data_IF_228800277873
#
_entry.id   IF_228800277873
#
_cell.length_a   1.000
_cell.length_b   1.000
_cell.length_c   1.000
_cell.angle_alpha   90.00
_cell.angle_beta   90.00
_cell.angle_gamma   90.00
#
_symmetry.space_group_name_H-M   'P 1'
#
loop_
_entity.id
_entity.type
_entity.pdbx_description
1 polymer ?
#
# COMPACT_ATOMS: atom_id res chain seq x y z
N UNK A 1 2.96 10.45 8.37
CA UNK A 1 4.71 11.00 8.18
C UNK A 1 4.66 10.60 6.48
N UNK A 2 5.25 11.22 5.46
CA UNK A 2 5.37 10.82 4.55
C UNK A 2 6.89 11.69 4.04
N UNK A 3 7.42 10.71 3.71
CA UNK A 3 8.56 10.83 3.25
C UNK A 3 8.93 10.55 1.79
N UNK A 4 9.45 11.71 1.21
CA UNK A 4 9.54 12.09 -0.49
C UNK A 4 11.68 11.33 -0.41
N UNK A 5 11.97 10.45 -0.29
CA UNK A 5 13.24 10.08 -0.92
C UNK A 5 13.86 9.81 -2.20
N UNK A 6 14.47 10.88 -2.68
CA UNK A 6 15.16 11.16 -3.65
C UNK A 6 16.75 10.86 -3.84
N UNK A 7 16.83 9.71 -3.24
CA UNK A 7 18.11 9.21 -3.66
C UNK A 7 19.07 9.94 -3.59
N UNK A 8 20.76 9.31 -3.30
CA UNK A 8 21.78 9.33 -3.39
C UNK A 8 22.37 10.43 -2.21
N UNK A 9 22.80 10.41 -1.11
CA UNK A 9 23.39 11.16 -0.04
C UNK A 9 22.45 11.31 1.79
N UNK A 10 21.35 10.82 1.64
CA UNK A 10 20.45 10.11 2.74
C UNK A 10 20.53 9.23 3.62
N UNK A 11 21.38 8.98 4.71
CA UNK A 11 21.34 7.74 5.12
C UNK A 11 20.13 7.03 5.27
N UNK A 12 19.75 5.64 4.13
CA UNK A 12 18.86 4.52 4.61
C UNK A 12 17.93 4.78 5.54
N UNK A 13 16.65 4.80 6.01
CA UNK A 13 15.99 4.58 7.19
C UNK A 13 16.20 3.12 7.56
N UNK A 14 16.29 2.98 8.97
CA UNK A 14 16.20 2.14 9.27
C UNK A 14 15.13 1.21 9.34
N UNK A 15 15.34 -0.18 9.07
CA UNK A 15 14.03 -1.15 9.21
C UNK A 15 13.36 -1.28 9.85
N UNK A 16 13.22 -1.20 11.26
CA UNK A 16 12.18 -0.90 12.32
C UNK A 16 12.02 0.75 11.98
N UNK A 17 12.56 1.74 11.11
CA UNK A 17 11.23 2.84 11.08
C UNK A 17 10.66 2.53 9.74
N UNK A 18 11.09 2.16 8.41
CA UNK A 18 10.62 1.77 7.22
C UNK A 18 8.85 0.97 7.88
N UNK A 19 8.90 -0.02 8.29
CA UNK A 19 7.85 -0.90 9.20
C UNK A 19 6.88 0.17 9.91
N UNK A 20 6.97 1.50 10.26
CA UNK A 20 5.80 2.80 10.70
C UNK A 20 4.82 2.88 9.25
N UNK A 21 5.68 3.01 8.10
CA UNK A 21 5.08 3.88 6.78
C UNK A 21 3.93 2.98 6.45
N UNK A 22 2.67 3.49 6.33
CA UNK A 22 1.78 2.54 5.88
C UNK A 22 1.72 1.92 4.84
N UNK A 23 2.22 2.50 3.72
CA UNK A 23 2.24 2.02 2.50
C UNK A 23 3.68 2.72 1.77
N UNK A 24 4.33 2.52 0.83
CA UNK A 24 5.03 2.63 -0.07
C UNK A 24 4.59 2.49 -1.67
N UNK A 25 4.36 4.01 -1.75
CA UNK A 25 3.79 4.29 -3.37
C UNK A 25 4.90 4.73 -4.52
N UNK A 26 5.03 4.01 -5.69
CA UNK A 26 6.13 4.75 -6.52
C UNK A 26 5.51 5.30 -7.64
N UNK A 27 5.61 6.18 -7.67
CA UNK A 27 4.39 7.07 -8.71
C UNK A 27 5.31 7.25 -10.21
N UNK A 28 6.29 6.87 -10.35
CA UNK A 28 7.59 6.71 -11.66
C UNK A 28 7.86 8.43 -12.32
N UNK A 29 8.03 8.21 -13.16
CA UNK A 29 8.09 9.84 -14.03
C UNK A 29 6.56 10.12 -15.30
N UNK A 30 6.38 10.99 -15.16
CA UNK A 30 5.22 10.86 -16.21
C UNK A 30 5.87 10.75 -17.90
N UNK A 31 4.96 10.46 -18.44
CA UNK A 31 5.14 10.11 -19.75
C UNK A 31 5.47 11.37 -20.56
N UNK A 32 6.51 11.28 -21.81
CA UNK A 32 7.00 12.59 -22.75
C UNK A 32 5.97 13.95 -23.08
N UNK A 33 4.68 12.62 -23.24
CA UNK A 33 3.47 13.70 -23.40
C UNK A 33 2.96 14.59 -22.42
N UNK A 34 2.68 13.87 -21.31
CA UNK A 34 2.49 14.74 -20.13
C UNK A 34 3.28 15.36 -19.20
N UNK A 35 4.61 15.42 -19.73
CA UNK A 35 5.62 16.56 -18.95
C UNK A 35 5.72 17.63 -19.88
N UNK A 36 5.11 17.31 -21.49
CA UNK A 36 5.21 18.41 -22.46
C UNK A 36 3.74 19.35 -22.16
N UNK A 37 2.54 18.56 -21.55
CA UNK A 37 1.44 19.34 -21.51
C UNK A 37 1.74 19.95 -19.92
N UNK A 38 2.60 19.63 -18.74
CA UNK A 38 2.89 20.40 -17.71
C UNK A 38 3.46 21.65 -17.61
N UNK A 39 4.62 21.14 -19.01
CA UNK A 39 5.53 22.50 -19.26
C UNK A 39 4.83 23.70 -19.49
N UNK A 40 3.80 23.51 -20.79
CA UNK A 40 2.38 24.31 -21.34
C UNK A 40 2.16 24.61 -20.40
N UNK A 41 1.40 23.91 -19.61
CA UNK A 41 0.47 25.07 -18.00
C UNK A 41 1.10 25.85 -17.55
N UNK A 42 2.60 25.70 -17.40
CA UNK A 42 3.19 26.83 -16.78
C UNK A 42 4.28 28.29 -17.17
N UNK A 43 3.86 27.82 -19.03
CA UNK A 43 4.23 28.69 -20.03
C UNK A 43 3.53 30.43 -19.29
N UNK A 44 2.47 30.09 -19.13
CA UNK A 44 1.97 31.42 -18.85
C UNK A 44 1.14 31.48 -17.61
N UNK A 45 0.55 30.67 -16.24
CA UNK A 45 0.46 31.14 -15.40
C UNK A 45 0.79 29.85 -14.39
N UNK A 46 1.23 29.86 -12.97
CA UNK A 46 1.50 28.50 -12.36
C UNK A 46 0.06 28.18 -11.64
N UNK A 47 -0.44 27.05 -12.27
CA UNK A 47 -1.94 26.36 -12.45
C UNK A 47 -2.52 26.05 -10.53
N UNK A 48 -1.42 25.96 -9.81
CA UNK A 48 -1.95 25.97 -8.34
C UNK A 48 -2.02 27.56 -7.93
N UNK A 49 -2.61 28.23 -8.81
CA UNK A 49 -2.93 29.48 -7.65
C UNK A 49 -4.67 29.40 -8.37
N UNK A 50 -5.35 28.49 -9.41
CA UNK A 50 -6.52 28.33 -9.89
C UNK A 50 -7.34 27.17 -8.97
N UNK A 51 -6.38 26.45 -7.65
CA UNK A 51 -7.16 25.50 -7.27
C UNK A 51 -7.95 26.06 -5.66
N UNK A 52 -9.57 25.20 -6.03
CA UNK A 52 -10.38 25.46 -4.96
C UNK A 52 -9.97 24.60 -3.52
N UNK A 53 -10.67 24.60 -2.71
CA UNK A 53 -10.61 23.69 -1.70
C UNK A 53 -11.71 22.52 -2.64
N UNK A 54 -11.21 21.37 -2.30
CA UNK A 54 -12.21 20.10 -2.62
C UNK A 54 -12.46 19.21 -1.59
N UNK A 55 -12.43 19.85 -0.10
CA UNK A 55 -12.65 18.96 0.87
C UNK A 55 -11.80 19.86 2.17
N UNK A 56 -13.05 19.68 3.05
CA UNK A 56 -12.87 20.23 4.49
C UNK A 56 -12.37 19.48 5.45
N UNK A 57 -11.57 20.04 6.21
CA UNK A 57 -10.89 18.95 7.52
C UNK A 57 -11.89 17.57 8.20
N UNK A 58 -13.28 18.68 8.08
CA UNK A 58 -14.56 17.87 9.14
C UNK A 58 -14.93 16.81 7.37
N UNK A 59 -14.64 16.99 6.56
CA UNK A 59 -14.77 15.70 5.39
C UNK A 59 -14.20 14.98 5.67
N UNK A 60 -12.76 14.69 5.80
CA UNK A 60 -11.91 14.03 5.98
C UNK A 60 -12.12 13.04 7.53
N UNK A 61 -12.41 13.82 8.19
CA UNK A 61 -13.07 13.05 9.36
C UNK A 61 -14.09 12.37 9.41
N UNK A 62 -15.14 13.09 8.73
CA UNK A 62 -16.17 11.98 8.36
C UNK A 62 -15.84 10.52 7.83
N UNK A 63 -15.05 10.81 6.34
CA UNK A 63 -14.36 9.47 5.53
C UNK A 63 -13.72 8.67 6.66
N UNK A 64 -12.99 9.52 7.40
CA UNK A 64 -12.48 8.20 8.17
C UNK A 64 -13.20 7.49 9.36
N UNK A 65 -14.42 7.84 10.10
CA UNK A 65 -15.46 7.23 10.77
C UNK A 65 -16.20 6.13 9.30
N UNK A 66 -16.31 6.60 8.22
CA UNK A 66 -16.62 5.92 7.43
C UNK A 66 -16.07 4.35 6.92
N UNK A 67 -14.92 4.59 6.57
CA UNK A 67 -13.84 3.70 6.50
C UNK A 67 -13.91 2.55 7.80
N UNK A 68 -14.25 2.83 9.11
CA UNK A 68 -14.49 2.09 10.19
C UNK A 68 -15.61 0.85 9.87
N UNK A 69 -16.50 1.55 9.41
CA UNK A 69 -17.84 0.90 8.99
C UNK A 69 -17.82 -0.33 8.09
N UNK A 70 -16.85 0.20 7.12
CA UNK A 70 -16.43 -1.07 5.72
C UNK A 70 -16.43 -2.37 6.00
N UNK A 71 -17.03 -3.42 5.84
CA UNK A 71 -17.02 -4.45 6.24
C UNK A 71 -16.06 -5.19 5.90
N UNK A 72 -15.06 -6.54 6.61
CA UNK A 72 -14.88 -7.54 6.59
C UNK A 72 -14.83 -8.65 7.09
N UNK A 73 -15.43 -9.64 6.49
CA UNK A 73 -15.56 -11.02 6.56
C UNK A 73 -14.30 -11.67 7.28
N UNK A 74 -15.00 -12.54 8.04
CA UNK A 74 -13.68 -12.96 8.95
C UNK A 74 -12.62 -13.78 8.22
N UNK A 75 -13.28 -14.60 6.97
CA UNK A 75 -12.40 -15.62 6.68
C UNK A 75 -11.33 -14.70 5.64
N UNK A 76 -11.82 -13.15 5.23
CA UNK A 76 -10.95 -12.23 4.87
C UNK A 76 -9.44 -11.74 6.03
N UNK A 77 -9.38 -11.46 7.31
CA UNK A 77 -8.70 -11.33 8.45
C UNK A 77 -7.93 -12.55 8.29
N UNK A 78 -8.03 -14.17 8.57
CA UNK A 78 -7.34 -15.12 8.66
C UNK A 78 -6.62 -15.21 7.20
N UNK A 79 -7.05 -14.74 6.10
CA UNK A 79 -6.06 -14.96 4.99
C UNK A 79 -5.33 -13.73 4.90
N UNK A 80 -5.19 -12.47 5.42
CA UNK A 80 -4.58 -11.32 5.63
C UNK A 80 -3.15 -12.01 6.59
N UNK A 81 -3.69 -12.60 7.45
CA UNK A 81 -2.55 -13.39 8.54
C UNK A 81 -2.18 -14.40 8.29
N UNK A 82 -2.81 -15.29 7.10
CA UNK A 82 -1.67 -16.29 6.58
C UNK A 82 -0.94 -15.85 5.40
N UNK A 83 -0.98 -14.84 4.67
CA UNK A 83 -0.35 -14.05 3.98
C UNK A 83 0.83 -13.43 4.23
N UNK A 84 0.82 -12.87 5.67
CA UNK A 84 2.02 -12.47 6.34
C UNK A 84 2.46 -13.72 7.26
N UNK A 85 2.20 -14.96 7.38
CA UNK A 85 2.56 -16.08 7.80
C UNK A 85 3.74 -16.79 7.09
N UNK A 86 2.94 -16.46 5.78
CA UNK A 86 3.76 -17.23 3.85
C UNK A 86 4.79 -16.19 3.76
N UNK A 87 4.87 -14.99 4.63
CA UNK A 87 5.84 -13.88 3.99
C UNK A 87 7.22 -14.26 4.93
N UNK A 88 6.96 -15.70 6.14
CA UNK A 88 7.98 -15.40 7.41
C UNK A 88 8.27 -16.64 7.19
N UNK A 89 8.11 -17.38 6.32
CA UNK A 89 8.30 -18.92 5.53
C UNK A 89 9.05 -19.38 4.82
N UNK A 90 8.90 -17.54 3.85
CA UNK A 90 9.98 -17.66 2.99
C UNK A 90 11.61 -17.70 2.88
N UNK A 91 12.16 -18.83 1.95
CA UNK A 91 13.60 -19.26 2.55
C UNK A 91 14.21 -17.40 2.08
N UNK A 92 13.91 -16.85 1.19
CA UNK A 92 15.14 -15.16 1.09
C UNK A 92 14.39 -14.77 1.85
N UNK A 93 13.39 -14.27 2.58
CA UNK A 93 13.20 -13.94 3.93
C UNK A 93 13.74 -13.97 5.22
N UNK A 94 14.52 -12.35 5.62
CA UNK A 94 14.91 -12.93 7.18
C UNK A 94 14.24 -12.22 8.10
N UNK A 95 13.89 -11.30 7.86
CA UNK A 95 12.15 -10.89 8.60
C UNK A 95 11.01 -10.73 7.59
N UNK A 96 9.76 -11.59 8.23
CA UNK A 96 8.47 -11.15 7.53
C UNK A 96 7.69 -9.72 7.68
N UNK A 97 6.74 -10.04 7.14
CA UNK A 97 5.46 -9.29 8.08
C UNK A 97 5.42 -9.16 9.51
N UNK A 98 5.31 -7.84 10.00
CA UNK A 98 4.79 -7.63 11.38
C UNK A 98 3.20 -7.63 11.30
N UNK A 99 3.18 -8.10 12.82
CA UNK A 99 1.82 -7.88 13.72
C UNK A 99 1.26 -6.47 12.78
N UNK A 100 2.16 -5.33 13.32
CA UNK A 100 2.09 -4.05 12.44
C UNK A 100 1.68 -3.61 10.93
N UNK A 101 2.10 -4.56 10.09
CA UNK A 101 1.64 -4.65 8.88
C UNK A 101 0.32 -5.30 8.44
N UNK A 102 0.05 -6.50 9.26
CA UNK A 102 -1.12 -7.17 8.92
C UNK A 102 -2.67 -6.08 9.80
N UNK A 103 -2.08 -5.65 10.74
CA UNK A 103 -3.29 -3.99 10.62
C UNK A 103 -2.99 -3.22 9.80
N UNK A 104 -1.93 -2.92 9.13
CA UNK A 104 -1.65 -2.05 8.19
C UNK A 104 -2.78 -2.36 6.92
N UNK A 105 -2.66 -3.33 6.68
CA UNK A 105 -2.88 -4.29 5.79
C UNK A 105 -4.53 -3.73 5.26
N UNK A 106 -5.36 -4.57 7.14
CA UNK A 106 -7.14 -4.45 7.06
C UNK A 106 -7.25 -2.95 6.69
N UNK A 107 -6.28 -2.13 7.39
CA UNK A 107 -6.96 -0.67 7.41
C UNK A 107 -6.99 0.02 5.96
N UNK A 108 -5.55 -0.45 5.09
CA UNK A 108 -5.71 0.21 4.20
C UNK A 108 -6.71 -0.67 2.83
N UNK A 109 -7.07 -2.03 3.43
CA UNK A 109 -7.90 -2.65 2.35
C UNK A 109 -9.29 -2.09 2.65
N UNK A 110 -10.19 -1.54 3.52
CA UNK A 110 -11.11 -0.72 4.51
C UNK A 110 -11.11 0.46 3.43
N UNK A 111 -10.08 1.47 3.54
CA UNK A 111 -9.67 2.21 2.74
C UNK A 111 -10.03 2.38 1.25
N UNK A 112 -9.67 1.51 0.61
CA UNK A 112 -9.64 0.85 -1.04
C UNK A 112 -10.76 0.41 -0.71
N UNK A 113 -11.58 -0.12 -0.66
CA UNK A 113 -12.66 -0.86 -0.28
C UNK A 113 -13.99 0.87 -0.78
N UNK A 114 -13.84 1.31 0.32
CA UNK A 114 -14.26 2.70 0.57
C UNK A 114 -14.48 3.84 -0.51
N UNK A 115 -13.03 4.02 -1.25
CA UNK A 115 -12.98 4.57 -2.36
C UNK A 115 -13.37 4.25 -3.73
N UNK A 116 -13.66 2.85 -3.80
CA UNK A 116 -13.78 2.47 -4.90
C UNK A 116 -15.83 2.24 -4.99
N UNK A 117 -16.28 2.84 -3.76
CA UNK A 117 -17.62 2.87 -3.73
C UNK A 117 -18.05 1.92 -3.21
N UNK A 118 -17.35 0.89 -2.15
CA UNK A 118 -18.06 -0.39 -1.45
C UNK A 118 -17.93 -0.42 0.00
N UNK A 119 -18.88 -1.36 0.44
CA UNK A 119 -19.09 -1.41 1.69
C UNK A 119 -18.49 -2.51 2.80
N UNK A 120 -17.47 -3.31 1.90
CA UNK A 120 -17.06 -4.35 2.22
C UNK A 120 -15.75 -4.68 1.25
N UNK A 121 -14.81 -5.24 1.63
CA UNK A 121 -13.29 -6.24 1.48
C UNK A 121 -13.93 -7.25 0.50
N UNK A 122 -13.30 -6.98 -0.51
CA UNK A 122 -13.05 -8.10 -1.38
C UNK A 122 -11.22 -9.31 -1.21
N UNK A 123 -11.17 -10.62 -1.54
CA UNK A 123 -9.40 -10.69 -1.53
C UNK A 123 -8.78 -10.18 -2.65
N UNK A 124 -9.20 -9.89 -3.72
CA UNK A 124 -8.81 -8.97 -4.86
C UNK A 124 -7.94 -7.97 -4.43
N UNK A 125 -8.91 -6.78 -3.63
CA UNK A 125 -8.27 -6.03 -2.71
C UNK A 125 -6.76 -6.27 -1.99
N UNK A 126 -6.85 -6.90 -1.38
CA UNK A 126 -5.64 -7.59 -0.27
C UNK A 126 -4.70 -8.33 -1.02
N UNK A 127 -5.05 -8.65 -2.62
CA UNK A 127 -3.68 -8.84 -3.22
C UNK A 127 -3.32 -7.74 -4.18
N UNK A 128 -3.72 -6.70 -4.25
CA UNK A 128 -3.72 -5.68 -5.51
C UNK A 128 -2.66 -4.63 -3.92
N UNK A 129 -2.99 -4.83 -3.05
CA UNK A 129 -2.10 -4.02 -1.65
C UNK A 129 -1.31 -4.61 -1.24
N UNK A 130 -0.96 -5.82 -1.31
CA UNK A 130 0.28 -6.69 -0.73
C UNK A 130 1.73 -6.08 -1.04
N UNK A 131 1.45 -6.06 -2.49
CA UNK A 131 3.31 -5.51 -2.90
C UNK A 131 3.53 -3.83 -2.16
N UNK A 132 2.36 -3.06 -2.04
CA UNK A 132 2.33 -1.37 -1.63
C UNK A 132 2.39 -1.48 0.15
N UNK A 133 2.25 -2.51 0.43
CA UNK A 133 1.83 -2.34 2.21
C UNK A 133 3.08 -3.27 2.55
N UNK A 134 3.38 -4.26 1.71
CA UNK A 134 4.29 -5.31 2.73
C UNK A 134 5.47 -5.14 2.53
N UNK A 135 5.94 -4.97 0.57
CA UNK A 135 7.26 -5.02 0.46
C UNK A 135 8.18 -4.25 1.09
N UNK A 136 7.84 -3.29 1.65
CA UNK A 136 9.10 -2.11 2.20
C UNK A 136 9.25 -2.67 3.84
N UNK A 137 8.39 -3.48 4.58
CA UNK A 137 8.35 -4.29 5.61
C UNK A 137 9.01 -5.34 5.41
N UNK A 138 9.25 -5.87 4.67
CA UNK A 138 10.30 -7.53 4.66
C UNK A 138 12.02 -6.79 4.82
N UNK A 139 12.43 -7.86 5.11
CA UNK A 139 14.34 -8.10 5.10
C UNK A 139 14.51 -9.29 4.09
N UNK A 140 15.19 -8.98 3.35
CA UNK A 140 15.96 -10.27 2.50
C UNK A 140 16.92 -10.95 3.32
N UNK A 141 17.68 -11.94 3.45
CA UNK A 141 18.56 -12.33 3.82
C UNK A 141 19.79 -12.01 2.65
N UNK A 142 21.28 -12.15 3.32
CA UNK A 142 22.25 -11.69 2.72
C UNK A 142 22.94 -12.34 1.23
N UNK A 143 22.39 -11.23 0.01
CA UNK A 143 22.68 -11.69 -1.18
C UNK A 143 21.50 -11.29 -1.95
N UNK A 144 20.30 -11.21 -1.27
CA UNK A 144 19.14 -10.95 -2.38
C UNK A 144 18.82 -9.68 -1.82
N UNK A 145 19.81 -8.46 -2.38
CA UNK A 145 19.50 -7.45 -1.60
C UNK A 145 18.54 -6.24 -2.94
N UNK A 146 18.05 -6.81 -3.24
CA UNK A 146 17.31 -5.77 -4.55
C UNK A 146 15.89 -5.65 -4.38
N UNK A 147 15.92 -4.07 -4.20
CA UNK A 147 14.04 -3.74 -4.14
C UNK A 147 13.15 -4.89 -4.81
N UNK A 148 13.67 -5.19 -6.24
CA UNK A 148 12.40 -5.60 -7.40
C UNK A 148 12.38 -6.66 -6.57
N UNK A 149 13.15 -7.56 -6.08
CA UNK A 149 12.90 -8.85 -5.28
C UNK A 149 11.71 -8.71 -4.56
N UNK A 150 11.70 -7.28 -3.78
CA UNK A 150 10.76 -7.46 -2.43
C UNK A 150 9.41 -7.86 -2.88
N UNK A 151 8.86 -6.97 -3.80
CA UNK A 151 7.48 -6.77 -4.69
C UNK A 151 7.53 -8.27 -5.20
N UNK A 152 8.05 -9.13 -5.90
CA UNK A 152 8.26 -9.96 -6.37
C UNK A 152 8.08 -10.96 -5.17
N UNK A 153 8.58 -11.07 -4.29
CA UNK A 153 8.25 -11.92 -2.74
C UNK A 153 7.10 -12.04 -2.58
N UNK A 154 6.85 -11.08 -2.18
CA UNK A 154 5.04 -10.39 -1.60
C UNK A 154 4.38 -10.99 -2.71
N UNK A 155 4.12 -10.67 -4.26
CA UNK A 155 3.56 -11.60 -5.10
C UNK A 155 3.27 -13.00 -5.51
N UNK A 156 4.33 -13.40 -4.95
CA UNK A 156 4.65 -14.86 -5.56
C UNK A 156 4.13 -15.45 -4.15
N UNK A 157 4.12 -14.66 -2.85
CA UNK A 157 3.44 -15.29 -1.83
C UNK A 157 1.79 -15.51 -1.72
N UNK A 158 1.85 -14.36 -2.15
CA UNK A 158 0.14 -13.76 -2.70
C UNK A 158 -0.85 -15.10 -3.83
N UNK A 159 0.20 -15.43 -4.88
CA UNK A 159 -0.43 -16.65 -6.03
C UNK A 159 0.09 -17.44 -5.46
N UNK A 160 0.55 -18.20 -4.63
CA UNK A 160 0.86 -18.81 -3.77
C UNK A 160 -0.53 -19.57 -2.33
N UNK A 161 -1.07 -18.82 -1.78
CA UNK A 161 -2.26 -18.86 -0.98
C UNK A 161 -3.16 -18.97 -1.81
N UNK A 162 -4.19 -20.43 -1.07
CA UNK A 162 -5.33 -20.43 -1.51
C UNK A 162 -6.06 -19.06 -1.02
N UNK A 163 -7.09 -18.81 -2.69
CA UNK A 163 -7.86 -17.37 -2.14
C UNK A 163 -9.48 -18.17 -1.52
N UNK A 164 -9.63 -17.47 -0.50
CA UNK A 164 -10.98 -18.28 0.31
C UNK A 164 -12.03 -17.66 -0.64
N UNK A 165 -13.33 -18.48 -0.87
CA UNK A 165 -14.02 -18.37 -1.83
C UNK A 165 -15.55 -18.27 -0.81
N UNK A 166 -16.20 -17.13 -0.65
CA UNK A 166 -17.09 -16.45 0.32
C UNK A 166 -18.17 -15.44 -0.68
N UNK A 167 -19.10 -15.51 0.40
CA UNK A 167 -19.90 -14.17 -0.12
C UNK A 167 -19.55 -13.05 0.91
N UNK A 168 -18.65 -11.96 0.01
CA UNK A 168 -18.45 -11.32 1.11
C UNK A 168 -19.34 -9.78 1.44
N UNK A 169 -20.25 -10.01 1.08
CA UNK A 169 -21.88 -9.42 1.40
C UNK A 169 -21.94 -9.36 2.94
N UNK A 170 -22.26 -8.53 3.63
CA UNK A 170 -23.16 -8.43 5.15
C UNK A 170 -24.67 -9.63 4.80
#
# INVERSE_FOLDING_TARGET
MCIRDRTAGTYQLPEAQLDRFLMKINMGYPKKDDEVLILNRFLKEDPSKELSTVATCEDIVAMKEDVKNVYVHPVLIDYIVELARMTRQEDNVSIGVSPRGTLGMLNVARAYAYIAGRDYVVPEDIKILAPVVWAHRIVLQTGYMNMDNKEQIIEHVVNNTAVPTEDWKR
#
